data_IF_077055085521
#
_entry.id   IF_077055085521
#
_cell.length_a   1.000
_cell.length_b   1.000
_cell.length_c   1.000
_cell.angle_alpha   90.00
_cell.angle_beta   90.00
_cell.angle_gamma   90.00
#
_symmetry.space_group_name_H-M   'P 1'
#
loop_
_entity.id
_entity.type
_entity.pdbx_description
1 polymer ?
#
# COMPACT_ATOMS: atom_id res chain seq x y z
N UNK A 1 57.49 32.48 41.93
CA UNK A 1 57.24 31.01 40.68
C UNK A 1 55.59 30.40 40.65
N UNK A 2 55.13 30.68 39.49
CA UNK A 2 55.32 31.05 38.56
C UNK A 2 55.37 29.22 37.94
N UNK A 3 54.57 28.98 37.44
CA UNK A 3 53.29 29.40 35.94
C UNK A 3 52.07 28.12 35.95
N UNK A 4 50.87 29.12 35.38
CA UNK A 4 49.83 28.76 34.41
C UNK A 4 49.89 27.94 33.83
N UNK A 5 48.83 27.78 32.71
CA UNK A 5 48.40 28.09 31.13
C UNK A 5 46.83 27.31 31.23
N UNK A 6 46.20 28.23 31.34
CA UNK A 6 44.93 28.21 29.82
C UNK A 6 44.83 27.10 28.83
N UNK A 7 44.11 26.43 28.00
CA UNK A 7 43.67 26.65 26.80
C UNK A 7 42.41 26.02 26.51
N UNK A 8 41.23 26.56 25.53
CA UNK A 8 40.05 26.48 24.93
C UNK A 8 40.44 26.04 24.05
N UNK A 9 39.52 24.65 23.21
CA UNK A 9 38.48 24.95 22.20
C UNK A 9 37.59 23.92 21.37
N UNK A 10 36.34 24.87 21.46
CA UNK A 10 34.96 24.61 20.08
C UNK A 10 35.55 23.66 19.47
N UNK A 11 34.76 23.37 18.42
CA UNK A 11 34.92 22.62 17.56
C UNK A 11 33.72 21.57 16.96
N UNK A 12 32.66 22.78 16.32
CA UNK A 12 31.31 21.94 15.21
C UNK A 12 31.86 20.87 14.73
N UNK A 13 31.10 20.09 14.31
CA UNK A 13 31.00 18.72 13.27
C UNK A 13 30.15 19.61 12.35
N UNK A 14 30.71 19.78 11.18
CA UNK A 14 29.68 19.69 10.01
C UNK A 14 29.98 18.99 9.17
N UNK A 15 28.86 18.38 8.56
CA UNK A 15 28.26 17.13 7.84
C UNK A 15 28.47 17.40 6.37
N UNK A 16 29.25 16.69 5.15
CA UNK A 16 29.31 16.94 4.00
C UNK A 16 29.50 15.73 3.49
N UNK A 17 28.63 15.29 2.42
CA UNK A 17 28.32 14.17 1.89
C UNK A 17 29.48 14.10 0.35
N UNK A 18 30.53 13.09 0.29
CA UNK A 18 30.99 13.93 -1.01
C UNK A 18 31.14 11.60 -1.58
N UNK A 19 30.22 11.32 -2.53
CA UNK A 19 30.22 10.54 -3.46
C UNK A 19 31.20 10.20 -3.75
N UNK A 20 31.60 8.77 -3.35
CA UNK A 20 32.91 8.16 -4.55
C UNK A 20 32.40 6.96 -5.10
N UNK A 21 32.58 6.84 -5.88
CA UNK A 21 32.11 5.65 -6.94
C UNK A 21 33.53 4.92 -7.02
N UNK A 22 33.51 3.46 -6.62
CA UNK A 22 34.14 2.60 -7.38
C UNK A 22 33.79 0.88 -7.90
N UNK A 23 34.13 1.19 -9.01
CA UNK A 23 34.26 -0.02 -10.08
C UNK A 23 35.34 -1.68 -9.15
N UNK A 24 34.84 -2.41 -9.81
CA UNK A 24 35.02 -4.15 -9.56
C UNK A 24 36.60 -4.30 -9.73
N UNK A 25 37.28 -5.10 -8.92
CA UNK A 25 37.93 -6.23 -9.26
C UNK A 25 37.81 -7.15 -7.88
N UNK A 26 38.46 -8.19 -7.94
CA UNK A 26 37.93 -9.38 -7.09
C UNK A 26 38.71 -9.48 -6.00
N UNK A 27 38.53 -10.04 -4.95
CA UNK A 27 39.05 -10.46 -3.52
C UNK A 27 38.21 -11.28 -3.06
N UNK A 28 38.58 -12.57 -2.99
CA UNK A 28 38.48 -13.93 -2.03
C UNK A 28 38.68 -13.70 -0.27
N UNK A 29 37.65 -13.66 0.15
CA UNK A 29 37.96 -13.48 1.72
C UNK A 29 37.47 -14.29 1.84
N UNK A 30 38.20 -15.72 2.49
CA UNK A 30 37.24 -17.12 3.39
C UNK A 30 37.04 -16.61 5.05
N UNK A 31 36.18 -16.36 4.97
CA UNK A 31 35.78 -16.52 6.46
C UNK A 31 35.16 -18.12 7.04
N UNK A 32 36.43 -18.45 7.65
CA UNK A 32 36.15 -20.09 9.00
C UNK A 32 34.60 -19.89 9.48
N UNK A 33 33.37 -20.04 9.40
CA UNK A 33 32.60 -20.29 10.69
C UNK A 33 33.00 -21.68 11.14
N UNK A 34 33.00 -21.71 12.21
CA UNK A 34 32.66 -23.41 13.43
C UNK A 34 31.17 -23.79 12.94
N UNK A 35 31.19 -24.46 12.31
CA UNK A 35 29.89 -25.62 11.79
C UNK A 35 30.02 -26.47 13.02
N UNK A 36 29.60 -26.64 14.06
CA UNK A 36 29.28 -28.13 14.64
C UNK A 36 27.68 -28.85 14.62
N UNK A 37 26.65 -27.31 14.01
CA UNK A 37 25.35 -28.18 14.23
C UNK A 37 24.18 -27.43 13.24
N UNK A 38 24.91 -27.66 12.06
CA UNK A 38 24.25 -27.44 10.28
C UNK A 38 24.97 -28.54 9.46
N UNK A 39 25.36 -29.14 9.86
CA UNK A 39 25.75 -30.65 8.62
C UNK A 39 24.48 -31.81 8.49
N UNK A 40 23.27 -31.33 9.15
CA UNK A 40 22.33 -32.25 8.96
C UNK A 40 21.34 -31.88 8.21
N UNK A 41 21.05 -30.60 8.17
CA UNK A 41 20.05 -29.97 7.28
C UNK A 41 20.37 -29.40 5.71
N UNK A 42 22.24 -29.36 5.95
CA UNK A 42 22.35 -28.85 4.40
C UNK A 42 22.85 -30.30 3.45
N UNK A 43 22.57 -31.20 3.87
CA UNK A 43 23.06 -32.64 3.19
C UNK A 43 21.59 -32.99 2.70
N UNK A 44 20.22 -32.89 3.26
CA UNK A 44 19.11 -32.80 3.07
C UNK A 44 18.67 -32.53 1.70
N UNK A 45 19.14 -31.02 1.89
CA UNK A 45 18.65 -30.14 0.82
C UNK A 45 19.63 -30.47 -0.50
N UNK A 46 20.52 -31.10 -0.46
CA UNK A 46 21.26 -31.29 -1.47
C UNK A 46 21.30 -32.32 -2.22
N UNK A 47 20.43 -33.57 -1.45
CA UNK A 47 19.99 -34.86 -2.28
C UNK A 47 18.58 -34.35 -2.39
N UNK A 48 17.91 -33.19 -2.08
CA UNK A 48 16.71 -33.13 -2.13
C UNK A 48 16.21 -33.14 -4.19
N UNK A 49 15.56 -33.89 -4.00
CA UNK A 49 15.46 -33.52 -5.93
C UNK A 49 14.96 -32.67 -6.66
N UNK A 50 15.23 -32.04 -7.57
CA UNK A 50 14.69 -30.68 -8.41
C UNK A 50 13.56 -29.99 -7.69
N UNK A 51 12.81 -30.97 -7.84
CA UNK A 51 11.02 -30.52 -8.01
C UNK A 51 11.03 -29.93 -6.61
N UNK A 52 11.83 -30.64 -5.10
CA UNK A 52 11.39 -29.97 -3.95
C UNK A 52 12.24 -28.51 -3.51
N UNK A 53 13.58 -28.79 -4.25
CA UNK A 53 13.87 -26.91 -4.27
C UNK A 53 13.41 -25.87 -4.81
N UNK A 54 12.58 -26.41 -5.97
CA UNK A 54 11.61 -25.71 -6.61
C UNK A 54 10.41 -25.09 -6.17
N UNK A 55 10.08 -26.17 -5.29
CA UNK A 55 8.46 -26.19 -4.14
C UNK A 55 8.76 -24.83 -3.11
N UNK A 56 10.36 -25.06 -2.71
CA UNK A 56 10.41 -24.73 -1.84
C UNK A 56 10.99 -23.10 -2.16
N UNK A 57 11.19 -22.76 -3.23
CA UNK A 57 11.52 -21.36 -3.67
C UNK A 57 10.06 -20.61 -4.07
N UNK A 58 8.95 -21.04 -4.55
CA UNK A 58 8.26 -20.73 -4.72
C UNK A 58 7.20 -20.48 -3.44
N UNK A 59 7.32 -21.38 -2.77
CA UNK A 59 6.50 -20.70 -1.15
C UNK A 59 7.82 -19.66 -0.44
N UNK A 60 9.02 -19.65 -0.69
CA UNK A 60 9.59 -18.81 -0.02
C UNK A 60 9.00 -17.70 -0.93
N UNK A 61 9.38 -17.19 -2.14
CA UNK A 61 8.41 -16.55 -2.89
C UNK A 61 7.44 -15.44 -2.52
N UNK A 62 6.57 -16.54 -2.24
CA UNK A 62 4.83 -16.01 -1.59
C UNK A 62 5.14 -15.23 -0.43
N UNK A 63 5.97 -15.99 0.87
CA UNK A 63 6.53 -15.22 1.96
C UNK A 63 6.95 -13.81 1.68
N UNK A 64 7.74 -14.06 0.54
CA UNK A 64 9.01 -12.68 0.48
C UNK A 64 7.63 -11.57 0.12
N UNK A 65 6.87 -11.83 -1.00
CA UNK A 65 5.46 -10.91 -1.27
C UNK A 65 4.52 -10.88 -0.47
N UNK A 66 4.15 -11.58 0.60
CA UNK A 66 3.01 -11.04 2.03
C UNK A 66 4.03 -10.34 2.58
N UNK A 67 5.65 -10.58 2.99
CA UNK A 67 6.14 -9.22 4.00
C UNK A 67 6.58 -8.26 3.01
N UNK A 68 6.30 -7.86 2.21
CA UNK A 68 6.54 -6.87 1.26
C UNK A 68 5.23 -5.71 1.21
N UNK A 69 4.28 -6.64 0.99
CA UNK A 69 2.78 -6.10 1.17
C UNK A 69 1.92 -6.09 1.87
N UNK A 70 2.75 -6.29 3.39
CA UNK A 70 2.60 -5.65 4.35
C UNK A 70 2.89 -4.31 4.50
N UNK A 71 2.61 -3.53 5.52
CA UNK A 71 2.67 -1.94 5.69
C UNK A 71 4.22 -2.01 5.91
N UNK A 72 4.96 -1.37 5.42
CA UNK A 72 6.37 -0.82 5.66
C UNK A 72 7.26 -0.98 3.97
N UNK A 73 6.98 -1.98 3.36
CA UNK A 73 8.17 -1.88 2.13
C UNK A 73 7.28 -1.02 1.22
N UNK A 74 6.84 -1.38 0.91
CA UNK A 74 5.29 -0.74 -0.26
C UNK A 74 4.28 0.02 0.26
N UNK A 75 3.99 0.90 0.47
CA UNK A 75 3.84 2.43 0.57
C UNK A 75 2.20 2.31 0.09
N UNK A 76 2.04 2.50 -0.99
CA UNK A 76 0.61 2.77 -1.63
C UNK A 76 0.38 1.35 -1.73
N UNK A 77 -1.36 1.42 -1.49
CA UNK A 77 -2.24 0.25 -2.00
C UNK A 77 -2.22 -0.23 -3.39
N UNK A 78 -2.32 0.43 -4.25
CA UNK A 78 -2.01 0.61 -5.59
C UNK A 78 -0.84 -0.39 -6.16
N UNK A 79 0.05 0.44 -5.55
CA UNK A 79 1.30 -0.55 -6.16
C UNK A 79 1.47 -1.70 -5.41
N UNK A 80 1.25 -1.58 -3.89
CA UNK A 80 1.45 -3.53 -3.75
C UNK A 80 0.34 -4.72 -4.35
N UNK A 81 -0.51 -4.32 -4.97
CA UNK A 81 -1.38 -5.33 -5.88
C UNK A 81 -1.08 -5.13 -7.00
N UNK A 82 -0.05 -3.94 -7.43
CA UNK A 82 0.27 -4.11 -8.94
C UNK A 82 1.22 -5.19 -8.27
N UNK A 83 2.24 -4.82 -7.58
CA UNK A 83 3.72 -5.92 -6.99
C UNK A 83 2.88 -7.62 -6.91
N UNK A 84 1.67 -7.24 -6.17
CA UNK A 84 1.14 -8.92 -6.07
C UNK A 84 0.89 -9.63 -7.57
N UNK A 85 0.37 -9.54 -8.34
CA UNK A 85 -0.25 -9.63 -9.54
C UNK A 85 1.20 -9.82 -10.64
N UNK A 86 2.09 -8.76 -10.22
CA UNK A 86 3.50 -8.88 -10.91
C UNK A 86 3.93 -10.26 -10.87
N UNK A 87 4.10 -10.32 -9.22
CA UNK A 87 4.59 -11.52 -9.24
C UNK A 87 3.27 -13.19 -8.71
N UNK A 88 2.59 -12.97 -9.17
CA UNK A 88 1.21 -14.08 -9.48
C UNK A 88 1.27 -14.35 -10.84
N UNK A 89 1.92 -13.68 -11.85
CA UNK A 89 1.79 -14.03 -13.41
C UNK A 89 3.42 -14.78 -13.49
N UNK A 90 4.39 -14.54 -12.49
CA UNK A 90 5.64 -15.54 -12.58
C UNK A 90 5.38 -16.68 -11.98
N UNK A 91 4.48 -16.84 -11.20
CA UNK A 91 4.16 -17.94 -10.65
C UNK A 91 3.43 -18.79 -11.13
N UNK A 92 2.57 -18.48 -11.81
CA UNK A 92 1.51 -19.32 -13.02
C UNK A 92 2.45 -19.26 -13.72
N UNK A 93 3.29 -19.01 -14.41
CA UNK A 93 4.38 -19.22 -15.27
C UNK A 93 5.30 -20.68 -14.83
N UNK A 94 5.62 -20.85 -13.72
CA UNK A 94 6.62 -21.87 -13.49
C UNK A 94 6.08 -22.82 -12.79
N UNK A 95 4.20 -23.01 -12.45
CA UNK A 95 3.72 -24.19 -12.23
C UNK A 95 3.31 -25.07 -12.95
N UNK A 96 3.83 -26.66 -12.88
CA UNK A 96 3.98 -27.47 -13.92
C UNK A 96 2.49 -28.23 -14.12
N UNK A 97 1.92 -28.61 -12.94
CA UNK A 97 0.38 -28.97 -13.28
C UNK A 97 -0.79 -27.83 -12.65
N UNK A 98 -1.90 -28.38 -13.14
CA UNK A 98 -3.16 -27.61 -12.36
C UNK A 98 -3.10 -27.22 -11.10
N UNK A 99 -2.56 -28.78 -10.26
CA UNK A 99 -2.75 -28.55 -8.97
C UNK A 99 -2.11 -27.52 -8.28
N UNK A 100 -0.64 -27.52 -8.88
CA UNK A 100 0.37 -26.68 -8.55
C UNK A 100 -0.20 -25.15 -8.64
N UNK A 101 -0.69 -24.87 -10.03
CA UNK A 101 -1.11 -23.53 -10.27
C UNK A 101 -2.41 -23.12 -9.32
N UNK A 102 -3.45 -23.68 -8.88
CA UNK A 102 -4.50 -23.76 -8.09
C UNK A 102 -4.01 -23.60 -6.70
N UNK A 103 -2.64 -23.95 -5.96
CA UNK A 103 -2.33 -24.32 -4.82
C UNK A 103 -1.34 -22.81 -4.86
N UNK A 104 -0.70 -22.32 -5.82
CA UNK A 104 0.60 -21.55 -5.48
C UNK A 104 -0.52 -19.82 -5.55
N UNK A 105 -1.41 -19.63 -6.43
CA UNK A 105 -2.18 -18.93 -6.31
C UNK A 105 -3.37 -18.61 -5.32
N UNK A 106 -3.73 -19.67 -4.94
CA UNK A 106 -4.82 -19.15 -3.44
C UNK A 106 -4.21 -19.23 -2.55
N UNK A 107 -2.85 -20.09 -1.87
CA UNK A 107 -2.10 -19.34 -1.12
C UNK A 107 -1.32 -18.16 -1.33
N UNK A 108 -0.73 -17.58 -2.36
CA UNK A 108 -0.39 -15.86 -2.47
C UNK A 108 -1.67 -15.35 -2.41
N UNK A 109 -2.84 -15.12 -2.72
CA UNK A 109 -3.84 -14.39 -2.27
C UNK A 109 -4.34 -14.58 -0.70
N UNK A 110 -4.82 -15.37 -0.64
CA UNK A 110 -4.73 -15.75 1.10
C UNK A 110 -3.41 -14.90 2.18
N UNK A 111 -2.75 -15.27 1.81
CA UNK A 111 -1.50 -14.64 2.28
C UNK A 111 -1.46 -12.98 2.27
N UNK A 112 -1.36 -12.57 1.36
CA UNK A 112 -1.08 -11.70 1.14
C UNK A 112 -2.67 -10.83 1.45
N UNK A 113 -3.30 -11.51 1.35
CA UNK A 113 -4.74 -10.48 2.07
C UNK A 113 -4.45 -10.51 3.47
N UNK A 114 -4.42 -11.08 3.92
CA UNK A 114 -3.78 -11.46 5.49
C UNK A 114 -3.00 -10.41 6.12
N UNK A 115 -1.73 -10.03 5.13
CA UNK A 115 -1.11 -8.86 4.67
C UNK A 115 -1.12 -7.73 5.12
N UNK A 116 -2.56 -7.13 3.96
CA UNK A 116 -2.70 -6.13 4.09
C UNK A 116 -4.67 -6.17 3.80
N UNK A 117 -4.65 -6.63 4.96
CA UNK A 117 -6.44 -7.34 4.88
C UNK A 117 -7.25 -5.77 4.85
N UNK A 118 -7.24 -4.57 4.39
CA UNK A 118 -7.69 -3.46 4.49
C UNK A 118 -7.89 -3.18 2.99
N UNK A 119 -7.11 -3.23 2.25
CA UNK A 119 -7.27 -3.31 0.85
C UNK A 119 -8.23 -3.82 -0.43
N UNK A 120 -8.96 -2.79 -0.16
CA UNK A 120 -10.26 -3.70 -0.87
C UNK A 120 -9.93 -3.54 -2.32
N UNK A 121 -8.60 -3.11 -3.35
CA UNK A 121 -8.41 -3.52 -4.37
C UNK A 121 -7.44 -4.92 -4.64
N UNK A 122 -6.83 -5.17 -3.64
CA UNK A 122 -6.69 -6.72 -3.22
C UNK A 122 -7.35 -7.26 -3.31
N UNK A 123 -8.43 -7.49 -2.33
CA UNK A 123 -9.82 -8.04 -2.32
C UNK A 123 -10.26 -8.28 -3.24
N UNK A 124 -10.70 -7.39 -3.75
CA UNK A 124 -11.86 -7.40 -5.20
C UNK A 124 -10.99 -7.68 -6.35
N UNK A 125 -9.69 -6.77 -6.76
CA UNK A 125 -8.65 -8.13 -8.03
C UNK A 125 -8.34 -10.12 -7.27
N UNK A 126 -8.42 -9.98 -6.47
CA UNK A 126 -8.13 -11.86 -5.63
C UNK A 126 -9.61 -12.33 -6.47
N UNK A 127 -10.42 -11.50 -5.47
CA UNK A 127 -12.20 -12.32 -6.17
C UNK A 127 -11.81 -12.54 -8.02
N UNK A 128 -12.08 -11.49 -8.52
CA UNK A 128 -11.93 -11.69 -10.05
C UNK A 128 -11.24 -12.76 -10.75
N UNK A 129 -9.94 -12.34 -10.21
CA UNK A 129 -8.88 -14.19 -10.70
C UNK A 129 -9.85 -15.30 -10.51
N UNK A 130 -10.07 -15.38 -8.89
CA UNK A 130 -10.43 -16.84 -8.05
C UNK A 130 -11.47 -17.03 -8.86
N UNK A 131 -12.65 -16.07 -9.33
CA UNK A 131 -13.92 -16.30 -9.87
C UNK A 131 -13.53 -17.09 -11.57
N UNK A 132 -12.37 -16.16 -12.43
CA UNK A 132 -12.29 -16.67 -13.19
C UNK A 132 -11.34 -18.11 -13.38
N UNK A 133 -10.50 -18.24 -12.73
CA UNK A 133 -9.63 -19.48 -12.14
C UNK A 133 -11.04 -20.30 -12.33
N UNK A 134 -11.65 -20.61 -11.33
CA UNK A 134 -13.12 -21.47 -10.98
C UNK A 134 -13.55 -21.77 -12.43
N UNK A 135 -14.20 -20.47 -13.06
CA UNK A 135 -14.31 -21.03 -14.54
C UNK A 135 -13.82 -21.80 -15.43
N UNK A 136 -12.47 -21.45 -15.53
CA UNK A 136 -11.31 -21.88 -16.05
C UNK A 136 -11.20 -23.59 -16.27
N UNK A 137 -11.24 -23.83 -14.44
CA UNK A 137 -11.23 -25.15 -14.35
C UNK A 137 -12.55 -26.32 -14.59
N UNK A 138 -13.30 -25.48 -14.50
CA UNK A 138 -14.70 -26.06 -14.53
C UNK A 138 -15.10 -26.47 -16.23
N UNK A 139 -14.36 -25.81 -17.12
CA UNK A 139 -14.20 -26.10 -18.19
C UNK A 139 -13.10 -27.42 -18.55
N UNK A 140 -12.48 -27.67 -18.14
CA UNK A 140 -11.23 -29.05 -17.84
C UNK A 140 -10.54 -28.29 -18.47
N UNK A 141 -10.10 -27.39 -19.30
CA UNK A 141 -9.00 -26.97 -20.33
C UNK A 141 -7.41 -27.42 -19.86
N UNK A 142 -6.65 -27.62 -20.32
CA UNK A 142 -5.50 -27.94 -20.83
C UNK A 142 -4.21 -26.89 -19.74
N UNK A 143 -3.35 -27.44 -18.95
CA UNK A 143 -2.68 -26.72 -17.69
C UNK A 143 -1.80 -25.31 -18.33
N UNK A 144 -1.36 -25.40 -19.57
CA UNK A 144 -0.88 -24.65 -20.69
C UNK A 144 -1.80 -23.58 -21.29
N UNK A 145 -3.50 -23.92 -21.46
CA UNK A 145 -4.12 -22.90 -21.76
C UNK A 145 -4.92 -21.80 -20.65
N UNK A 146 -5.14 -22.86 -19.90
CA UNK A 146 -5.20 -22.02 -18.07
C UNK A 146 -4.26 -20.91 -17.89
N UNK A 147 -2.98 -21.26 -17.71
CA UNK A 147 -1.79 -19.91 -17.51
C UNK A 147 -2.04 -19.26 -18.36
N UNK A 148 -2.35 -19.34 -19.63
CA UNK A 148 -2.37 -18.19 -20.72
C UNK A 148 -3.84 -17.29 -20.28
N UNK A 149 -4.87 -17.85 -20.29
CA UNK A 149 -5.57 -17.60 -19.77
C UNK A 149 -6.18 -16.78 -18.41
N UNK A 150 -5.59 -17.36 -17.35
CA UNK A 150 -5.25 -16.46 -16.05
C UNK A 150 -4.53 -15.44 -16.19
N UNK A 151 -3.04 -15.55 -17.15
CA UNK A 151 -2.05 -14.24 -17.36
C UNK A 151 -3.21 -13.39 -18.19
N UNK A 152 -3.72 -13.31 -18.75
CA UNK A 152 -4.32 -12.59 -19.83
C UNK A 152 -4.93 -11.37 -18.71
N UNK A 153 -5.69 -12.59 -17.68
CA UNK A 153 -7.25 -11.51 -16.76
C UNK A 153 -6.64 -10.60 -15.99
N UNK A 154 -5.14 -11.22 -15.11
CA UNK A 154 -4.08 -10.74 -14.66
C UNK A 154 -3.33 -9.13 -15.10
N UNK A 155 -3.49 -9.04 -16.65
CA UNK A 155 -3.12 -7.88 -17.36
C UNK A 155 -3.99 -7.13 -17.07
N UNK A 156 -5.32 -7.75 -17.40
CA UNK A 156 -6.43 -6.54 -18.15
C UNK A 156 -7.00 -6.20 -16.59
N UNK A 157 -6.78 -6.75 -15.54
CA UNK A 157 -7.27 -6.29 -14.26
C UNK A 157 -6.02 -5.30 -13.89
N UNK A 158 -4.59 -4.99 -14.05
CA UNK A 158 -3.52 -4.63 -13.98
C UNK A 158 -3.61 -2.99 -14.94
N UNK A 159 -4.29 -3.02 -16.01
CA UNK A 159 -4.69 -2.45 -17.06
C UNK A 159 -5.64 -1.24 -16.72
N UNK A 160 -6.91 -2.06 -16.24
CA UNK A 160 -7.80 -1.41 -15.40
C UNK A 160 -7.63 -0.49 -14.44
N UNK A 161 -7.05 -0.84 -13.72
CA UNK A 161 -6.70 -0.25 -12.29
C UNK A 161 -6.24 0.96 -13.04
N UNK A 162 -4.64 1.13 -13.74
CA UNK A 162 -3.90 2.08 -14.43
C UNK A 162 -4.77 3.09 -14.45
N UNK A 163 -5.65 2.83 -15.67
CA UNK A 163 -6.99 3.49 -16.39
C UNK A 163 -7.32 4.48 -15.53
N UNK A 164 -8.05 3.24 -14.21
CA UNK A 164 -9.26 3.96 -13.33
C UNK A 164 -8.09 5.46 -12.42
N UNK A 165 -6.49 4.88 -12.22
CA UNK A 165 -6.21 5.69 -11.20
C UNK A 165 -5.94 6.99 -12.10
N UNK A 166 -5.70 6.74 -13.14
CA UNK A 166 -5.01 7.89 -14.41
C UNK A 166 -6.43 9.25 -14.34
N UNK A 167 -7.65 8.34 -14.65
CA UNK A 167 -9.02 9.05 -15.04
C UNK A 167 -9.06 9.23 -13.55
N UNK A 168 -9.09 9.07 -12.60
CA UNK A 168 -9.54 9.85 -11.02
C UNK A 168 -8.70 10.82 -11.02
N UNK A 169 -7.91 10.96 -10.84
CA UNK A 169 -6.40 11.60 -10.78
C UNK A 169 -6.55 12.79 -11.89
N UNK A 170 -6.82 12.89 -13.12
CA UNK A 170 -6.89 14.07 -14.17
C UNK A 170 -8.31 14.49 -13.80
N UNK A 171 -9.79 13.79 -13.38
CA UNK A 171 -10.28 14.47 -12.91
C UNK A 171 -10.18 15.27 -11.53
N UNK A 172 -9.77 15.09 -10.46
CA UNK A 172 -9.03 15.15 -9.70
C UNK A 172 -8.72 16.74 -9.78
N UNK A 173 -7.63 16.21 -10.69
CA UNK A 173 -6.86 17.79 -11.07
C UNK A 173 -7.72 18.91 -11.77
N UNK A 174 -8.87 19.14 -11.98
CA UNK A 174 -9.97 19.82 -12.28
C UNK A 174 -10.32 20.60 -10.92
N UNK A 175 -10.14 20.27 -9.81
CA UNK A 175 -10.88 20.54 -8.55
C UNK A 175 -9.55 21.45 -8.08
N UNK A 176 -8.65 21.34 -8.55
CA UNK A 176 -7.04 22.12 -8.43
C UNK A 176 -6.83 23.31 -8.85
N UNK A 177 -6.88 24.30 -8.57
CA UNK A 177 -6.76 25.96 -8.94
C UNK A 177 -6.03 26.62 -8.62
N UNK A 178 -5.41 27.38 -9.76
CA UNK A 178 -4.11 28.28 -9.69
C UNK A 178 -4.15 29.06 -8.29
N UNK A 179 -3.03 28.63 -7.56
CA UNK A 179 -2.40 29.54 -6.57
C UNK A 179 -2.96 28.73 -4.90
N UNK A 180 -3.44 27.34 -5.60
CA UNK A 180 -4.04 26.74 -4.10
C UNK A 180 -3.00 26.43 -3.64
N UNK A 181 -3.33 26.20 -2.14
CA UNK A 181 -2.30 25.24 -1.05
C UNK A 181 -3.11 24.23 -0.83
N UNK A 182 -2.22 22.87 -1.23
CA UNK A 182 -3.10 21.89 -0.87
C UNK A 182 -2.11 21.18 0.31
N UNK A 183 -3.41 20.35 1.45
CA UNK A 183 -2.80 19.78 2.50
C UNK A 183 -3.36 18.20 1.88
N UNK A 184 -1.76 17.74 2.23
CA UNK A 184 -2.23 15.93 2.17
C UNK A 184 -1.45 15.07 2.99
N UNK A 185 -1.76 13.80 3.17
CA UNK A 185 -1.22 13.10 4.47
C UNK A 185 -0.57 11.37 3.50
N UNK A 186 0.24 11.03 4.24
CA UNK A 186 0.72 9.93 3.09
C UNK A 186 1.07 9.44 2.21
N UNK A 187 1.47 8.35 1.50
CA UNK A 187 2.03 8.39 0.04
C UNK A 187 0.93 7.60 -0.56
N UNK A 188 0.14 8.18 -1.71
CA UNK A 188 -0.62 8.08 -2.26
C UNK A 188 -0.81 8.54 -3.96
N UNK A 189 -0.51 7.01 -5.10
CA UNK A 189 0.21 7.17 -6.15
C UNK A 189 -0.99 8.01 -6.85
N UNK A 190 -2.48 7.96 -6.66
CA UNK A 190 -3.47 8.61 -7.61
C UNK A 190 -2.97 10.17 -6.89
N UNK A 191 -2.89 10.86 -5.52
CA UNK A 191 -3.11 12.27 -5.15
C UNK A 191 -1.80 12.89 -5.90
N UNK A 192 -0.52 12.04 -6.35
CA UNK A 192 0.91 12.28 -6.75
C UNK A 192 0.35 12.50 -8.08
N UNK A 193 -0.53 11.53 -8.92
CA UNK A 193 -0.40 11.69 -10.39
C UNK A 193 -1.66 13.43 -10.63
N UNK A 194 -2.65 13.53 -9.49
CA UNK A 194 -3.63 14.57 -9.62
C UNK A 194 -2.56 15.44 -9.42
N UNK A 195 -1.42 15.87 -8.19
CA UNK A 195 -0.13 16.75 -8.72
C UNK A 195 0.17 17.59 -9.80
N UNK A 196 0.63 16.25 -10.61
CA UNK A 196 1.28 15.90 -11.60
C UNK A 196 0.30 16.83 -12.89
N UNK A 197 -1.15 16.17 -12.60
CA UNK A 197 -1.80 17.01 -13.85
C UNK A 197 -2.14 18.30 -13.66
N UNK A 198 -2.05 18.91 -12.44
CA UNK A 198 -2.49 20.34 -12.21
C UNK A 198 -1.09 21.11 -12.59
N UNK A 199 0.17 20.50 -12.66
CA UNK A 199 1.25 21.27 -12.87
C UNK A 199 1.44 21.02 -14.38
N UNK A 200 1.20 20.20 -15.19
CA UNK A 200 0.91 19.77 -16.53
C UNK A 200 0.07 21.21 -16.97
N UNK A 201 -1.53 21.70 -16.47
CA UNK A 201 -1.61 22.34 -16.65
C UNK A 201 -1.28 23.45 -16.50
N UNK A 202 -0.15 23.78 -16.19
CA UNK A 202 0.38 25.09 -15.67
C UNK A 202 -0.03 26.02 -14.55
N UNK A 203 -0.62 25.09 -13.71
CA UNK A 203 -1.04 25.59 -12.04
C UNK A 203 0.51 25.64 -11.48
N UNK A 204 0.24 26.62 -10.66
CA UNK A 204 1.02 26.95 -9.68
C UNK A 204 0.57 26.59 -8.64
N UNK A 205 0.95 25.81 -7.47
CA UNK A 205 0.55 25.19 -6.04
C UNK A 205 1.52 25.05 -5.52
N UNK A 206 1.21 24.84 -3.97
CA UNK A 206 2.15 24.72 -2.68
C UNK A 206 1.24 23.38 -2.10
N UNK A 207 2.20 22.65 -1.49
CA UNK A 207 2.07 21.41 -0.68
C UNK A 207 2.35 22.03 0.53
N UNK A 208 1.58 21.08 1.55
CA UNK A 208 1.59 21.18 3.11
C UNK A 208 1.54 19.69 3.33
N UNK A 209 2.43 18.77 3.56
CA UNK A 209 2.45 17.32 3.80
C UNK A 209 3.23 17.19 5.42
N UNK A 210 2.04 16.65 5.97
CA UNK A 210 2.02 15.54 7.35
C UNK A 210 3.16 14.48 7.22
N UNK A 211 3.96 14.53 7.98
CA UNK A 211 5.05 13.33 8.24
C UNK A 211 4.58 11.79 8.19
N UNK A 212 3.28 11.64 8.97
CA UNK A 212 2.20 10.71 8.53
C UNK A 212 2.92 8.83 9.44
N UNK A 213 3.25 9.43 10.81
CA UNK A 213 3.65 8.47 11.51
C UNK A 213 2.28 7.56 11.50
N UNK A 214 2.98 5.85 12.15
CA UNK A 214 4.43 5.40 12.41
C UNK A 214 4.84 5.57 11.20
N UNK A 215 4.63 5.37 9.91
CA UNK A 215 5.53 5.24 8.62
C UNK A 215 6.21 5.95 8.32
N UNK A 216 6.18 7.25 8.57
CA UNK A 216 6.92 8.45 7.98
C UNK A 216 6.79 8.59 6.27
N UNK A 217 5.75 7.73 5.82
CA UNK A 217 5.20 8.51 3.82
C UNK A 217 5.82 9.56 3.74
N UNK A 218 4.92 10.66 4.28
CA UNK A 218 5.07 12.18 4.07
C UNK A 218 6.40 12.60 4.43
N UNK A 219 7.73 12.14 4.69
CA UNK A 219 8.44 12.63 4.42
C UNK A 219 9.23 12.17 3.16
N UNK A 220 8.74 11.00 2.13
CA UNK A 220 8.94 10.50 0.84
C UNK A 220 8.08 11.35 0.06
N UNK A 221 7.02 11.90 0.26
CA UNK A 221 6.50 12.64 -0.24
C UNK A 221 7.09 13.79 -0.75
N UNK A 222 7.20 14.39 0.55
CA UNK A 222 8.00 15.59 0.73
C UNK A 222 9.08 16.09 -0.44
N UNK A 223 9.99 14.63 -0.55
CA UNK A 223 11.44 14.50 -1.23
C UNK A 223 10.51 14.19 -2.91
N UNK A 224 9.49 13.78 -3.29
CA UNK A 224 9.22 13.53 -4.38
C UNK A 224 8.74 14.92 -4.96
N UNK A 225 8.25 15.84 -4.60
CA UNK A 225 7.67 17.09 -4.54
C UNK A 225 8.46 18.10 -4.32
N UNK A 226 9.78 18.22 -3.54
CA UNK A 226 10.99 18.70 -3.69
C UNK A 226 11.50 18.23 -5.05
N UNK A 227 11.72 17.12 -5.91
CA UNK A 227 12.44 16.69 -7.07
C UNK A 227 11.54 17.61 -7.78
N UNK A 228 10.14 17.34 -8.03
CA UNK A 228 9.75 18.69 -8.87
C UNK A 228 9.32 19.89 -8.93
N UNK A 229 9.61 20.63 -8.08
CA UNK A 229 10.08 21.78 -7.67
C UNK A 229 9.08 22.42 -7.35
N UNK A 230 7.66 21.72 -6.20
CA UNK A 230 7.12 22.11 -5.75
C UNK A 230 7.16 22.92 -4.24
N UNK A 231 6.90 24.13 -4.22
CA UNK A 231 6.77 24.50 -2.97
C UNK A 231 6.05 23.57 -1.50
N UNK A 232 6.82 23.00 -1.00
CA UNK A 232 6.33 22.20 0.00
C UNK A 232 6.78 22.19 1.86
N UNK A 233 5.88 21.96 2.33
CA UNK A 233 6.12 22.16 3.53
C UNK A 233 5.44 21.08 4.69
N UNK A 234 6.60 20.27 4.84
CA UNK A 234 6.58 19.06 6.13
C UNK A 234 6.69 19.16 7.09
N UNK A 235 5.27 18.81 7.79
CA UNK A 235 5.02 19.19 9.07
C UNK A 235 4.75 17.82 9.76
N UNK A 236 4.66 18.05 11.49
CA UNK A 236 4.02 17.15 12.48
C UNK A 236 2.92 16.48 12.46
N UNK A 237 2.46 16.00 12.44
CA UNK A 237 0.75 15.24 12.21
C UNK A 237 -0.23 16.11 13.10
N UNK A 238 0.41 16.35 14.75
CA UNK A 238 -0.49 17.29 15.59
C UNK A 238 -0.30 18.33 14.98
N UNK A 239 0.07 18.78 13.76
CA UNK A 239 0.59 20.60 13.63
C UNK A 239 -0.83 20.79 12.30
N UNK A 240 -1.60 19.74 11.64
CA UNK A 240 -2.36 20.01 10.65
C UNK A 240 -3.11 20.96 10.98
N UNK A 241 -3.71 21.10 12.60
CA UNK A 241 -4.95 22.61 12.63
C UNK A 241 -4.14 23.61 12.54
N UNK A 242 -3.05 23.85 12.93
CA UNK A 242 -2.60 24.81 12.99
C UNK A 242 -2.38 25.83 11.77
N UNK A 243 -1.89 24.67 10.20
CA UNK A 243 -1.65 25.07 9.56
C UNK A 243 -2.96 24.75 8.37
N UNK A 244 -3.82 24.66 8.94
CA UNK A 244 -4.86 24.73 8.13
C UNK A 244 -5.64 26.12 7.93
N UNK A 245 -5.39 26.98 8.84
CA UNK A 245 -5.87 28.48 7.90
C UNK A 245 -5.25 29.09 6.90
N UNK A 246 -4.08 28.56 6.41
CA UNK A 246 -3.63 28.68 5.03
C UNK A 246 -4.18 27.74 4.02
N UNK A 247 -4.66 26.45 4.22
CA UNK A 247 -4.51 25.79 3.20
C UNK A 247 -5.85 25.71 2.25
N UNK A 248 -6.16 25.89 1.33
CA UNK A 248 -7.35 25.89 0.59
C UNK A 248 -8.03 24.83 0.15
N UNK A 249 -7.30 23.66 0.04
CA UNK A 249 -8.14 22.09 0.10
C UNK A 249 -7.46 21.20 0.86
N UNK A 250 -8.06 19.70 1.21
CA UNK A 250 -7.27 18.59 1.49
C UNK A 250 -7.53 17.36 0.71
N UNK A 251 -6.86 17.23 -0.37
CA UNK A 251 -6.77 16.04 -0.89
C UNK A 251 -5.83 14.48 -0.26
N UNK A 252 -6.44 13.69 -0.36
CA UNK A 252 -5.77 12.21 0.13
C UNK A 252 -6.60 11.37 -0.40
N UNK A 253 -5.67 10.07 -0.23
CA UNK A 253 -5.67 8.63 -1.50
C UNK A 253 -6.59 8.33 -0.73
N UNK A 254 -7.07 7.01 -1.02
CA UNK A 254 -7.80 5.98 -0.09
C UNK A 254 -6.91 4.37 -0.54
N UNK A 255 -7.06 3.72 1.32
CA UNK A 255 -6.58 2.51 1.04
C UNK A 255 -8.02 1.26 0.62
N UNK A 256 -9.52 1.79 1.01
CA UNK A 256 -10.36 1.61 0.89
C UNK A 256 -11.55 2.60 1.05
N UNK A 257 -12.70 2.36 0.59
CA UNK A 257 -13.93 2.86 0.40
C UNK A 257 -15.10 2.16 0.73
N UNK A 258 -15.80 2.57 2.14
CA UNK A 258 -16.73 1.83 2.17
C UNK A 258 -18.23 1.70 1.64
N UNK A 259 -19.37 1.60 1.85
CA UNK A 259 -20.44 1.59 1.03
C UNK A 259 -21.30 2.97 1.48
N UNK A 260 -21.32 3.24 2.94
CA UNK A 260 -21.37 4.29 3.69
C UNK A 260 -21.03 5.58 2.85
N UNK A 261 -19.64 5.43 2.23
CA UNK A 261 -18.78 6.20 1.93
C UNK A 261 -17.85 6.57 2.88
N UNK A 262 -17.87 6.26 4.29
CA UNK A 262 -16.68 6.45 4.97
C UNK A 262 -15.21 5.94 4.70
N UNK A 263 -14.34 6.50 4.68
CA UNK A 263 -12.76 6.33 4.16
C UNK A 263 -11.92 5.79 4.85
N UNK A 264 -11.31 4.89 4.37
CA UNK A 264 -10.29 3.89 4.85
C UNK A 264 -9.15 4.20 4.46
N UNK A 265 -8.23 4.85 5.13
CA UNK A 265 -6.90 5.31 4.53
C UNK A 265 -5.77 5.81 5.99
N UNK A 266 -4.58 6.01 5.30
CA UNK A 266 -3.59 6.50 6.57
C UNK A 266 -3.97 6.84 8.16
N UNK A 267 -3.49 6.15 9.23
CA UNK A 267 -3.46 6.83 10.67
C UNK A 267 -3.64 8.19 10.69
N UNK A 268 -4.47 9.27 10.81
CA UNK A 268 -4.15 10.72 11.06
C UNK A 268 -4.88 11.03 10.17
N UNK A 269 -5.97 10.45 8.73
CA UNK A 269 -6.56 11.19 7.81
C UNK A 269 -7.91 11.24 8.55
N UNK A 270 -8.57 10.74 9.33
CA UNK A 270 -9.89 10.89 10.02
C UNK A 270 -9.51 12.42 10.90
N UNK A 271 -8.33 12.67 11.53
CA UNK A 271 -7.97 13.60 12.64
C UNK A 271 -7.58 15.33 11.17
N UNK A 272 -7.08 14.54 10.12
CA UNK A 272 -7.27 15.58 9.20
C UNK A 272 -8.18 16.02 8.54
N UNK A 273 -8.72 14.88 8.52
CA UNK A 273 -10.41 15.66 7.54
C UNK A 273 -11.05 16.12 9.21
N UNK A 274 -11.32 15.99 10.01
CA UNK A 274 -12.00 16.63 10.94
C UNK A 274 -11.26 18.25 11.39
N UNK A 275 -10.30 18.00 11.04
CA UNK A 275 -9.28 19.58 11.70
C UNK A 275 -9.92 20.51 10.07
N UNK A 276 -9.62 19.48 9.27
CA UNK A 276 -10.68 20.45 7.61
C UNK A 276 -12.38 21.03 7.32
N UNK A 277 -12.73 20.21 8.25
CA UNK A 277 -14.22 19.97 8.56
C UNK A 277 -14.66 21.56 9.67
N UNK A 278 -13.80 21.49 10.52
CA UNK A 278 -13.88 22.63 11.55
C UNK A 278 -13.12 23.89 10.90
N UNK A 279 -12.44 23.79 10.17
CA UNK A 279 -12.20 25.12 9.55
C UNK A 279 -12.30 25.61 8.47
N UNK A 280 -13.48 24.64 7.79
CA UNK A 280 -14.11 24.56 6.65
C UNK A 280 -13.37 24.60 5.25
N UNK A 281 -12.43 23.85 5.43
CA UNK A 281 -11.50 23.46 4.37
C UNK A 281 -12.07 22.04 3.35
N UNK A 282 -12.50 22.37 2.02
CA UNK A 282 -12.97 21.19 1.48
C UNK A 282 -11.93 19.87 1.80
N UNK A 283 -12.52 18.80 1.41
CA UNK A 283 -11.66 17.54 1.28
C UNK A 283 -12.02 16.53 0.16
N UNK A 284 -11.10 16.39 -0.43
CA UNK A 284 -10.97 15.68 -1.46
C UNK A 284 -10.33 14.29 -1.48
N UNK A 285 -10.95 13.11 -1.94
CA UNK A 285 -10.44 11.60 -1.30
C UNK A 285 -10.85 11.18 -2.93
N UNK A 286 -9.45 10.99 -3.38
CA UNK A 286 -9.19 10.61 -4.82
C UNK A 286 -8.43 8.85 -4.89
N UNK A 287 -9.85 8.13 -5.25
CA UNK A 287 -9.59 6.66 -5.79
C UNK A 287 -10.30 6.51 -6.75
N UNK A 288 -9.92 5.24 -7.44
CA UNK A 288 -10.54 4.49 -8.46
C UNK A 288 -11.71 3.70 -8.22
N UNK A 289 -12.70 2.91 -8.89
CA UNK A 289 -13.88 2.07 -8.59
C UNK A 289 -13.18 0.81 -7.82
N UNK A 290 -12.05 0.34 -8.25
CA UNK A 290 -11.61 -0.63 -7.64
C UNK A 290 -11.34 -0.79 -6.10
N UNK A 291 -11.26 0.10 -4.98
CA UNK A 291 -11.06 0.17 -3.85
C UNK A 291 -12.33 1.01 -3.46
N UNK A 292 -13.67 0.53 -3.56
CA UNK A 292 -14.66 -0.09 -2.96
C UNK A 292 -15.00 -1.14 -2.36
N UNK A 293 -14.75 -1.41 -1.04
CA UNK A 293 -15.28 -2.26 -0.25
C UNK A 293 -16.70 -2.79 -0.51
N UNK A 294 -16.78 -3.58 -0.85
CA UNK A 294 -18.22 -4.59 -0.71
C UNK A 294 -18.70 -5.14 0.44
N UNK A 295 -17.63 -5.59 1.01
CA UNK A 295 -18.54 -6.17 2.12
C UNK A 295 -19.34 -5.20 3.15
N UNK A 296 -18.67 -4.36 3.26
CA UNK A 296 -19.04 -3.05 4.48
C UNK A 296 -20.83 -2.93 3.87
N UNK A 297 -21.07 -3.39 2.95
CA UNK A 297 -22.58 -3.42 2.66
C UNK A 297 -23.49 -4.18 3.71
N UNK A 298 -22.68 -5.42 3.84
CA UNK A 298 -23.16 -6.82 5.31
C UNK A 298 -23.31 -6.37 6.15
N UNK A 299 -22.53 -4.75 6.42
CA UNK A 299 -21.93 -4.45 8.04
C UNK A 299 -20.91 -5.10 8.44
N UNK A 300 -19.79 -5.49 7.54
CA UNK A 300 -18.88 -6.05 7.95
C UNK A 300 -17.67 -5.25 8.18
N UNK A 301 -17.15 -4.98 9.58
CA UNK A 301 -16.25 -4.21 10.12
C UNK A 301 -15.13 -4.47 9.45
N UNK A 302 -14.15 -2.87 9.31
CA UNK A 302 -12.80 -3.09 8.32
C UNK A 302 -11.78 -3.41 9.28
N UNK A 303 -11.26 -4.74 9.73
CA UNK A 303 -9.95 -5.22 10.52
C UNK A 303 -9.02 -3.99 10.47
N UNK A 304 -8.57 -3.58 11.26
CA UNK A 304 -7.86 -2.19 11.12
C UNK A 304 -6.39 -3.16 11.79
N UNK A 305 -5.28 -2.32 11.01
CA UNK A 305 -3.93 -4.14 10.95
C UNK A 305 -3.12 -2.76 11.92
N UNK A 306 -2.24 -3.59 12.77
CA UNK A 306 -1.46 -2.42 13.58
C UNK A 306 0.12 -2.49 13.56
N UNK A 307 0.65 -1.90 13.71
CA UNK A 307 2.30 -1.67 13.39
C UNK A 307 2.70 -2.70 14.45
N UNK A 308 3.94 -3.09 14.21
CA UNK A 308 5.09 -3.61 15.49
C UNK A 308 5.01 -2.75 16.41
N UNK A 309 5.40 -3.12 17.79
CA UNK A 309 5.47 -2.65 19.15
C UNK A 309 6.63 -1.16 18.73
N UNK A 310 7.81 -1.85 18.52
CA UNK A 310 9.37 -1.38 18.28
C UNK A 310 9.56 -0.16 17.37
N UNK A 311 8.38 -0.20 16.45
CA UNK A 311 8.37 1.52 15.67
C UNK A 311 8.10 2.33 16.51
N UNK A 312 7.04 2.46 17.77
CA UNK A 312 6.95 3.56 18.66
C UNK A 312 7.57 3.15 19.90
N UNK A 313 8.19 1.86 20.27
CA UNK A 313 8.83 1.43 21.50
C UNK A 313 9.94 0.71 21.15
N UNK A 314 11.04 1.01 21.00
CA UNK A 314 12.50 0.45 21.08
C UNK A 314 12.74 -0.45 21.94
N UNK A 315 13.31 -1.76 21.20
CA UNK A 315 14.01 -2.37 22.75
C UNK A 315 14.44 -1.49 24.19
N UNK A 316 15.20 -0.85 23.96
CA UNK A 316 15.94 0.02 24.46
C UNK A 316 14.99 1.39 25.86
N UNK A 317 13.59 1.85 25.03
CA UNK A 317 12.73 2.34 25.17
C UNK A 317 12.14 1.35 26.13
N UNK A 318 11.66 0.18 25.73
CA UNK A 318 10.50 -0.74 26.58
C UNK A 318 11.36 -0.77 27.58
N UNK A 319 12.16 -1.57 27.77
CA UNK A 319 13.12 -1.70 29.19
C UNK A 319 13.01 -0.83 30.01
N UNK A 320 12.77 0.84 30.09
CA UNK A 320 12.55 1.87 30.47
C UNK A 320 11.24 2.00 30.95
N UNK A 321 10.30 1.93 30.18
CA UNK A 321 9.34 2.15 30.61
C UNK A 321 8.28 0.86 31.34
N UNK A 322 8.77 -0.44 31.38
CA UNK A 322 8.36 -1.32 31.86
C UNK A 322 7.68 -2.47 30.91
N UNK A 323 6.87 -3.43 31.26
CA UNK A 323 6.21 -4.57 30.92
C UNK A 323 5.10 -4.22 30.37
N UNK A 324 4.17 -3.20 31.89
CA UNK A 324 2.84 -3.09 32.12
C UNK A 324 2.09 -1.92 31.24
N UNK A 325 3.18 -2.04 29.96
CA UNK A 325 2.50 -0.94 29.28
C UNK A 325 1.94 -1.39 28.05
N UNK A 326 0.77 -1.40 27.17
CA UNK A 326 0.35 -1.84 26.33
C UNK A 326 0.84 -1.18 24.80
N UNK A 327 1.57 -1.31 23.55
CA UNK A 327 1.37 -0.55 22.85
C UNK A 327 0.59 -1.13 21.52
N UNK A 328 -0.01 -0.11 20.95
CA UNK A 328 -1.39 -0.40 19.89
C UNK A 328 -0.68 0.76 19.04
N UNK A 329 -0.77 0.17 17.56
CA UNK A 329 -0.26 1.69 16.31
C UNK A 329 -1.49 1.40 15.15
N UNK A 330 -1.92 1.94 14.97
CA UNK A 330 -3.08 1.59 14.19
C UNK A 330 -2.75 2.13 12.87
N UNK A 331 -2.70 1.23 11.79
CA UNK A 331 -1.57 1.84 9.90
C UNK A 331 -2.68 2.39 9.36
N UNK A 332 -3.88 2.17 9.72
CA UNK A 332 -4.96 3.00 9.20
C UNK A 332 -6.19 3.13 9.49
N UNK A 333 -7.09 4.24 9.75
CA UNK A 333 -8.17 4.66 10.51
C UNK A 333 -9.49 5.24 9.39
N UNK A 334 -10.56 4.98 10.11
CA UNK A 334 -11.64 5.31 9.23
C UNK A 334 -12.17 6.83 9.34
N UNK A 335 -12.60 7.51 8.18
CA UNK A 335 -12.65 8.83 7.93
C UNK A 335 -13.96 8.94 7.61
N UNK A 336 -15.10 9.42 9.16
CA UNK A 336 -16.52 9.64 8.65
C UNK A 336 -17.11 10.22 7.53
N UNK A 337 -17.53 9.80 6.50
CA UNK A 337 -17.92 10.59 5.73
C UNK A 337 -18.74 11.71 5.76
N UNK A 338 -19.22 12.22 6.51
CA UNK A 338 -19.78 13.98 6.99
C UNK A 338 -18.21 14.58 6.86
N UNK A 339 -16.72 14.28 7.17
CA UNK A 339 -15.85 14.93 6.83
C UNK A 339 -15.46 15.31 5.31
N UNK A 340 -15.97 14.54 4.76
CA UNK A 340 -15.32 14.39 2.94
C UNK A 340 -16.60 15.25 2.11
N UNK A 341 -15.96 16.42 1.79
CA UNK A 341 -16.63 17.00 0.46
C UNK A 341 -17.48 15.74 -0.78
N UNK A 342 -16.06 15.86 -1.44
CA UNK A 342 -16.09 14.54 -2.14
C UNK A 342 -15.41 13.81 -2.40
N UNK A 343 -15.69 12.49 -3.17
CA UNK A 343 -15.22 11.34 -3.36
C UNK A 343 -14.97 11.44 -5.15
N UNK A 344 -13.82 11.60 -5.38
CA UNK A 344 -12.96 11.50 -6.91
C UNK A 344 -12.79 10.01 -7.32
N UNK A 345 -13.55 9.91 -8.34
CA UNK A 345 -13.24 8.31 -8.94
C UNK A 345 -13.34 8.52 -10.52
N UNK A 346 -12.82 7.34 -11.27
CA UNK A 346 -12.69 7.51 -12.18
C UNK A 346 -14.35 7.36 -13.38
N UNK A 347 -15.69 7.09 -12.63
CA UNK A 347 -16.46 7.18 -12.78
C UNK A 347 -16.99 8.96 -12.77
N UNK A 348 -16.38 9.89 -12.42
CA UNK A 348 -17.06 11.00 -11.66
C UNK A 348 -16.52 11.45 -10.39
N UNK A 349 -17.21 12.83 -9.81
CA UNK A 349 -17.56 13.45 -8.77
C UNK A 349 -18.42 13.05 -7.95
N UNK A 350 -18.47 12.21 -7.17
CA UNK A 350 -19.96 11.65 -6.09
C UNK A 350 -19.35 12.72 -4.38
N UNK A 351 -20.79 13.06 -3.93
CA UNK A 351 -20.79 12.53 -2.73
C UNK A 351 -20.40 11.27 -1.79
N UNK A 352 -20.14 11.42 -0.96
CA UNK A 352 -20.06 10.46 0.24
C UNK A 352 -21.68 9.16 0.41
N UNK A 353 -22.93 10.09 -0.14
CA UNK A 353 -23.73 9.49 0.64
C UNK A 353 -24.57 8.63 -0.91
N UNK A 354 -23.67 8.92 -1.77
CA UNK A 354 -23.80 8.97 -3.72
C UNK A 354 -23.09 7.00 -3.80
N UNK A 355 -22.60 6.89 -3.04
CA UNK A 355 -21.55 5.68 -3.25
C UNK A 355 -22.51 4.73 -3.15
N UNK A 356 -23.49 4.20 -2.83
CA UNK A 356 -24.49 2.67 -2.89
C UNK A 356 -25.22 2.99 -4.33
N UNK A 357 -25.30 4.64 -4.63
CA UNK A 357 -25.88 4.10 -6.03
C UNK A 357 -25.07 4.03 -7.07
N UNK A 358 -24.02 4.80 -6.94
CA UNK A 358 -22.61 4.07 -7.78
C UNK A 358 -22.06 3.12 -8.03
N UNK A 359 -22.67 2.14 -6.86
CA UNK A 359 -21.89 0.90 -6.68
C UNK A 359 -22.93 0.11 -7.46
N UNK A 360 -24.74 0.30 -7.47
CA UNK A 360 -25.58 -0.62 -8.18
C UNK A 360 -25.67 0.39 -9.89
N UNK A 361 -25.55 1.23 -9.95
CA UNK A 361 -24.81 1.25 -11.58
C UNK A 361 -23.52 0.36 -11.95
N UNK A 362 -22.58 0.36 -11.10
CA UNK A 362 -21.66 -0.58 -11.51
C UNK A 362 -21.70 -2.20 -11.25
N UNK A 363 -22.10 -2.67 -10.85
CA UNK A 363 -22.44 -3.77 -10.15
C UNK A 363 -23.84 -4.55 -10.66
N UNK A 364 -25.11 -3.56 -10.98
CA UNK A 364 -26.40 -4.36 -11.24
C UNK A 364 -27.24 -3.77 -10.48
N UNK A 365 -26.56 -4.59 -9.01
CA UNK A 365 -27.10 -4.68 -7.86
C UNK A 365 -26.80 -3.95 -6.62
N UNK A 366 -27.48 -4.25 -5.73
CA UNK A 366 -26.94 -3.91 -4.00
C UNK A 366 -27.69 -4.60 -2.79
N UNK A 367 -27.28 -5.16 -2.81
CA UNK A 367 -25.61 -5.87 -2.22
C UNK A 367 -25.64 -6.71 -3.68
N UNK A 368 -23.96 -6.04 -4.01
CA UNK A 368 -23.37 -6.97 -5.46
C UNK A 368 -23.34 -8.47 -4.97
N UNK A 369 -24.32 -9.29 -5.92
CA UNK A 369 -24.08 -10.68 -5.61
C UNK A 369 -22.76 -11.34 -6.21
N UNK A 370 -21.70 -11.29 -4.88
CA UNK A 370 -20.41 -11.82 -5.20
C UNK A 370 -20.18 -12.43 -4.42
N UNK A 371 -19.56 -13.74 -4.77
CA UNK A 371 -18.72 -14.61 -3.43
C UNK A 371 -17.68 -14.57 -2.52
N UNK A 372 -17.83 -15.12 -1.56
CA UNK A 372 -16.41 -14.63 -0.36
C UNK A 372 -15.59 -15.42 -0.85
N UNK A 373 -13.76 -14.22 -1.11
CA UNK A 373 -12.50 -15.16 -1.69
C UNK A 373 -12.30 -16.26 -0.73
N UNK A 374 -12.45 -16.46 0.42
CA UNK A 374 -12.70 -17.94 1.16
C UNK A 374 -13.36 -18.93 0.37
N UNK A 375 -14.64 -19.01 0.03
CA UNK A 375 -15.62 -19.97 -0.80
C UNK A 375 -14.84 -19.73 -1.88
N UNK A 376 -14.31 -18.68 -2.84
CA UNK A 376 -13.90 -19.25 -3.86
C UNK A 376 -12.52 -19.99 -4.07
N UNK A 377 -11.81 -19.93 -2.67
CA UNK A 377 -10.49 -20.71 -3.08
C UNK A 377 -10.75 -21.98 -2.06
N UNK A 378 -12.14 -22.21 -2.00
CA UNK A 378 -12.30 -23.91 -1.17
C UNK A 378 -12.92 -24.50 -2.62
N UNK A 379 -12.98 -23.38 -3.42
CA UNK A 379 -14.04 -24.18 -4.70
C UNK A 379 -12.74 -24.46 -5.45
N UNK A 380 -12.05 -23.68 -5.39
CA UNK A 380 -10.98 -23.80 -6.35
C UNK A 380 -9.96 -25.21 -6.00
N UNK A 381 -9.57 -25.32 -4.92
CA UNK A 381 -9.05 -26.41 -3.96
C UNK A 381 -9.84 -27.56 -4.36
N UNK A 382 -10.96 -27.86 -4.09
CA UNK A 382 -12.06 -28.76 -4.45
C UNK A 382 -12.04 -29.29 -5.80
N UNK A 383 -11.41 -29.01 -7.10
CA UNK A 383 -11.36 -29.37 -8.05
C UNK A 383 -10.02 -29.88 -8.56
N UNK A 384 -9.07 -29.57 -7.82
CA UNK A 384 -7.70 -30.50 -8.09
C UNK A 384 -7.45 -31.70 -7.01
#
# INVERSE_FOLDING_TARGET
MGKSFLISSTSSITYSPRSTIFETEHLRVGVSFSIKQSSILLSTILDSPWWYTMKFEVEKLIDDVALKVGYGEIMGSTESVEYVLDRMKHIISIAEDKGELVRYVTTLIDKSIKARPTSAMLINSSREILIKLNELLDKGIAVAELKTELSKVIEDIILKAKMATDKAARIASHRIVDGDHIMTISYSKTVLKTLDYALMDGKRIKVTILESRPGGEGVIVARILSKKNIPTTLIVDSAARYFMKNVSKVVMGAEAIAVNGAVINKVGSSILALNAYEARVRVFVVAGIHKFSLETVFGELVDIPTAREEVLLPPDKRREIGENVKVYIPLVDVTPPEYIDAIITDRGVIAPQAVPFLLKEVYGTLPPKLPEVKDLIRQALSKI
#
